data_IF_778095706822
#
_entry.id   IF_778095706822
#
_cell.length_a   1.000
_cell.length_b   1.000
_cell.length_c   1.000
_cell.angle_alpha   90.00
_cell.angle_beta   90.00
_cell.angle_gamma   90.00
#
_symmetry.space_group_name_H-M   'P 1'
#
loop_
_entity.id
_entity.type
_entity.pdbx_description
1 polymer ?
#
# COMPACT_ATOMS: atom_id res chain seq x y z
N UNK A 1 7.77 -5.32 -17.57
CA UNK A 1 8.36 -5.28 -16.58
C UNK A 1 7.50 -4.54 -15.22
N UNK A 2 6.57 -4.66 -15.46
CA UNK A 2 5.68 -3.77 -14.19
C UNK A 2 5.76 -5.06 -12.72
N UNK A 3 5.42 -6.41 -13.17
CA UNK A 3 5.02 -7.55 -12.38
C UNK A 3 6.35 -7.85 -11.41
N UNK A 4 7.34 -7.63 -12.09
CA UNK A 4 8.82 -8.25 -11.51
C UNK A 4 9.39 -6.96 -10.11
N UNK A 5 9.06 -5.92 -10.57
CA UNK A 5 9.40 -5.00 -9.18
C UNK A 5 8.22 -5.20 -8.35
N UNK A 6 6.73 -5.02 -8.90
CA UNK A 6 5.59 -5.69 -7.78
C UNK A 6 6.12 -6.93 -6.82
N UNK A 7 6.77 -8.07 -7.82
CA UNK A 7 7.32 -9.23 -6.97
C UNK A 7 8.53 -9.25 -5.95
N UNK A 8 9.30 -8.00 -6.26
CA UNK A 8 10.54 -7.44 -5.42
C UNK A 8 10.40 -7.02 -4.38
N UNK A 9 9.05 -6.23 -4.43
CA UNK A 9 8.75 -5.09 -3.16
C UNK A 9 8.09 -6.19 -2.33
N UNK A 10 7.49 -6.91 -2.44
CA UNK A 10 6.95 -8.35 -1.98
C UNK A 10 8.16 -9.03 -1.16
N UNK A 11 8.71 -9.49 -1.65
CA UNK A 11 10.35 -10.69 -0.83
C UNK A 11 10.94 -9.32 0.12
N UNK A 12 10.83 -8.20 -0.59
CA UNK A 12 11.60 -7.77 -0.16
C UNK A 12 10.93 -6.96 1.65
N UNK A 13 9.77 -6.94 1.83
CA UNK A 13 8.82 -6.77 2.56
C UNK A 13 8.56 -8.03 3.62
N UNK A 14 8.43 -9.59 2.91
CA UNK A 14 8.26 -10.81 3.66
C UNK A 14 9.56 -10.62 4.91
N UNK A 15 11.12 -10.63 3.96
CA UNK A 15 12.19 -10.76 4.33
C UNK A 15 12.56 -9.36 5.78
N UNK A 16 11.40 -8.67 5.60
CA UNK A 16 11.97 -7.56 6.95
C UNK A 16 10.83 -8.14 7.95
N UNK A 17 9.81 -8.97 7.24
CA UNK A 17 8.80 -9.62 9.00
C UNK A 17 9.52 -10.51 9.48
N UNK A 18 10.21 -11.41 8.65
CA UNK A 18 10.78 -12.35 8.90
C UNK A 18 12.02 -11.66 10.06
N UNK A 19 12.86 -10.86 9.96
CA UNK A 19 13.56 -10.26 10.45
C UNK A 19 13.12 -10.08 11.54
N UNK A 20 11.85 -9.38 11.79
CA UNK A 20 11.22 -8.73 13.37
C UNK A 20 10.66 -9.87 13.92
N UNK A 21 10.24 -11.26 13.32
CA UNK A 21 9.59 -12.31 14.01
C UNK A 21 10.85 -13.08 14.57
N UNK A 22 11.92 -13.01 13.88
CA UNK A 22 13.18 -14.15 14.66
C UNK A 22 14.05 -12.90 15.75
N UNK A 23 13.45 -11.60 16.07
CA UNK A 23 13.81 -10.77 17.02
C UNK A 23 12.78 -10.88 17.83
N UNK A 24 11.34 -11.97 18.29
CA UNK A 24 10.17 -11.74 18.98
C UNK A 24 9.75 -10.61 18.79
N UNK A 25 10.10 -9.28 17.74
CA UNK A 25 9.41 -7.80 17.81
C UNK A 25 7.65 -8.00 17.31
N UNK A 26 7.26 -9.05 16.35
CA UNK A 26 6.37 -9.58 16.00
C UNK A 26 5.77 -11.92 16.31
N UNK A 27 4.69 -12.08 16.62
CA UNK A 27 4.25 -13.36 16.64
C UNK A 27 4.27 -13.53 15.08
N UNK A 28 4.06 -15.04 14.70
CA UNK A 28 3.34 -15.54 13.42
C UNK A 28 2.02 -14.52 13.00
N UNK A 29 1.42 -14.99 13.82
CA UNK A 29 -0.19 -14.27 13.12
C UNK A 29 0.15 -12.92 13.15
N UNK A 30 0.93 -12.15 13.77
CA UNK A 30 0.96 -10.38 13.39
C UNK A 30 1.81 -10.62 11.92
N UNK A 31 2.91 -10.88 11.76
CA UNK A 31 3.30 -11.41 10.77
C UNK A 31 2.33 -12.27 9.21
N UNK A 32 1.58 -12.69 9.50
CA UNK A 32 0.43 -13.14 8.41
C UNK A 32 -0.35 -12.12 8.34
N UNK A 33 -1.03 -11.51 9.57
CA UNK A 33 -1.92 -10.34 9.33
C UNK A 33 -1.20 -9.27 8.43
N UNK A 34 0.28 -8.89 8.60
CA UNK A 34 0.82 -7.66 8.19
C UNK A 34 1.06 -8.06 6.79
N UNK A 35 1.45 -9.16 6.36
CA UNK A 35 1.11 -9.76 4.67
C UNK A 35 0.37 -9.82 4.34
N UNK A 36 -0.42 -10.07 4.47
CA UNK A 36 -2.36 -10.26 4.11
C UNK A 36 -2.93 -8.96 3.87
N UNK A 37 -2.41 -7.97 4.70
CA UNK A 37 -2.74 -6.37 4.74
C UNK A 37 -2.15 -5.87 2.99
N UNK A 38 -0.32 -5.95 3.14
CA UNK A 38 0.36 -5.52 2.26
C UNK A 38 -0.09 -6.25 0.85
N UNK A 39 -0.52 -7.11 0.84
CA UNK A 39 -1.10 -8.07 -0.35
C UNK A 39 -2.11 -7.41 -1.05
N UNK A 40 -3.67 -6.89 0.16
CA UNK A 40 -4.52 -6.21 -0.11
C UNK A 40 -4.44 -5.03 -0.44
N UNK A 41 -3.55 -4.24 0.22
CA UNK A 41 -2.78 -2.73 -0.16
C UNK A 41 -2.86 -2.63 -1.66
N UNK A 42 -1.64 -3.41 -2.10
CA UNK A 42 -1.08 -3.99 -3.59
C UNK A 42 -2.15 -4.16 -4.56
N UNK A 43 -3.24 -4.74 -4.26
CA UNK A 43 -4.10 -4.87 -5.39
C UNK A 43 -5.56 -3.70 -5.45
N UNK A 44 -5.83 -3.09 -3.79
CA UNK A 44 -6.54 -1.94 -4.02
C UNK A 44 -6.02 -0.28 -4.77
N UNK A 45 -4.53 -0.06 -3.94
CA UNK A 45 -3.89 0.95 -5.28
C UNK A 45 -3.94 0.10 -6.60
N UNK A 46 -3.37 -1.26 -7.03
CA UNK A 46 -3.40 -1.05 -8.36
C UNK A 46 -4.72 -1.14 -9.46
N UNK A 47 -5.84 -1.09 -8.83
CA UNK A 47 -7.53 -1.28 -9.01
C UNK A 47 -7.41 0.39 -8.78
N UNK A 48 -7.65 1.30 -8.17
CA UNK A 48 -7.62 2.58 -7.63
C UNK A 48 -6.81 3.21 -9.09
N UNK A 49 -5.44 3.19 -9.67
CA UNK A 49 -4.99 3.24 -10.88
C UNK A 49 -5.30 3.10 -12.34
N UNK A 50 -5.99 1.60 -12.32
CA UNK A 50 -6.33 1.11 -13.20
C UNK A 50 -7.43 1.65 -13.97
N UNK A 51 -8.68 1.84 -12.59
CA UNK A 51 -9.92 2.14 -13.41
C UNK A 51 -10.50 3.03 -13.22
N UNK A 52 -9.90 4.15 -11.90
CA UNK A 52 -10.66 5.77 -11.56
C UNK A 52 -9.40 6.38 -11.82
N UNK A 53 -8.35 6.51 -12.01
CA UNK A 53 -6.86 7.21 -11.86
C UNK A 53 -6.75 7.37 -13.54
N UNK A 54 -6.99 6.32 -14.26
CA UNK A 54 -6.00 6.28 -15.80
C UNK A 54 -7.26 7.00 -16.76
N UNK A 55 -8.15 6.17 -16.49
CA UNK A 55 -9.25 6.43 -17.41
C UNK A 55 -9.65 8.65 -17.07
N UNK A 56 -9.79 8.80 -15.69
CA UNK A 56 -9.74 10.44 -15.47
C UNK A 56 -8.82 11.54 -15.93
N UNK A 57 -7.14 10.57 -15.92
CA UNK A 57 -6.49 11.34 -16.67
C UNK A 57 -6.36 11.26 -17.92
N UNK A 58 -6.45 10.18 -18.92
CA UNK A 58 -6.89 10.48 -20.05
C UNK A 58 -7.99 11.46 -20.38
N UNK A 59 -9.15 11.44 -19.83
CA UNK A 59 -10.20 12.55 -19.89
C UNK A 59 -10.18 14.03 -19.62
N UNK A 60 -9.05 14.43 -18.51
CA UNK A 60 -8.13 15.52 -18.38
C UNK A 60 -6.86 16.08 -19.90
N UNK A 61 -6.28 14.78 -19.86
CA UNK A 61 -5.71 15.70 -21.22
C UNK A 61 -6.74 16.23 -22.50
N UNK A 62 -7.62 15.44 -22.47
CA UNK A 62 -8.42 15.45 -23.52
C UNK A 62 -9.38 16.71 -23.28
N UNK A 63 -9.25 17.69 -22.38
CA UNK A 63 -9.77 18.67 -21.90
C UNK A 63 -9.13 19.82 -21.01
N UNK A 64 -8.56 19.69 -20.48
CA UNK A 64 -7.60 20.47 -19.89
C UNK A 64 -6.32 20.44 -20.05
N UNK A 65 -5.73 19.49 -21.37
CA UNK A 65 -4.47 19.39 -21.46
C UNK A 65 -3.58 18.94 -20.79
N UNK A 66 -2.20 18.38 -20.87
CA UNK A 66 -1.52 17.76 -20.70
C UNK A 66 -0.92 18.20 -19.82
N UNK A 67 -0.30 19.30 -19.25
CA UNK A 67 0.45 19.53 -17.78
C UNK A 67 -0.75 19.78 -16.51
N UNK A 68 -2.24 19.98 -17.03
CA UNK A 68 -3.17 20.36 -16.06
C UNK A 68 -3.72 18.66 -16.07
N UNK A 69 -3.30 17.87 -16.47
CA UNK A 69 -3.90 16.47 -16.49
C UNK A 69 -2.63 15.60 -15.43
N UNK A 70 -1.47 16.21 -15.63
CA UNK A 70 0.07 15.91 -14.85
C UNK A 70 -0.41 15.58 -13.67
N UNK A 71 -0.45 17.17 -13.43
CA UNK A 71 -0.16 18.77 -12.11
C UNK A 71 -1.71 17.67 -11.06
N UNK A 72 -3.10 17.61 -11.21
CA UNK A 72 -3.94 16.52 -10.92
C UNK A 72 -3.67 15.19 -10.90
N UNK A 73 -2.94 13.87 -11.53
CA UNK A 73 -2.29 12.99 -11.23
C UNK A 73 -1.20 12.95 -9.85
N UNK A 74 -0.87 14.06 -10.09
CA UNK A 74 0.29 13.94 -8.81
C UNK A 74 -0.61 14.26 -7.85
N UNK A 75 -1.64 15.13 -7.34
CA UNK A 75 -2.16 15.12 -6.16
C UNK A 75 -3.17 14.14 -6.13
N UNK A 76 -3.83 13.91 -7.04
CA UNK A 76 -4.05 12.30 -6.68
C UNK A 76 -3.40 10.80 -6.42
N UNK A 77 -2.26 10.86 -6.90
CA UNK A 77 -1.35 9.58 -6.30
C UNK A 77 -1.16 9.80 -5.08
N UNK A 78 -0.64 11.16 -4.27
CA UNK A 78 -0.24 11.97 -3.18
C UNK A 78 -1.36 11.55 -1.83
N UNK A 79 -2.82 11.76 -2.57
CA UNK A 79 -3.97 11.62 -1.77
C UNK A 79 -4.11 9.80 -1.37
N UNK A 80 -3.96 9.36 -2.65
CA UNK A 80 -4.09 7.77 -2.54
C UNK A 80 -2.76 7.10 -1.63
N UNK A 81 -1.52 7.40 -1.92
CA UNK A 81 -0.72 7.41 -0.76
C UNK A 81 -0.90 7.51 0.52
N UNK A 82 -1.76 8.89 0.80
CA UNK A 82 -1.54 9.62 1.88
C UNK A 82 -2.80 8.48 2.82
N UNK A 83 -3.76 7.68 2.14
CA UNK A 83 -5.16 6.68 2.83
C UNK A 83 -4.15 5.73 3.02
N UNK A 84 -3.67 5.20 2.09
CA UNK A 84 -2.81 3.90 1.62
C UNK A 84 -1.63 3.85 3.19
N UNK A 85 -1.37 4.65 3.83
CA UNK A 85 -0.20 4.73 4.68
C UNK A 85 -0.98 4.75 6.26
N UNK A 86 -2.26 5.54 6.11
CA UNK A 86 -3.49 5.92 6.94
C UNK A 86 -3.46 4.10 7.57
N UNK A 87 -4.30 3.71 6.65
CA UNK A 87 -4.62 2.43 6.91
C UNK A 87 -3.59 1.72 7.30
N UNK A 88 -2.29 1.47 6.66
CA UNK A 88 -1.33 0.18 7.28
C UNK A 88 -1.35 0.82 9.25
N UNK A 89 -1.11 2.57 9.28
CA UNK A 89 -0.35 2.38 10.34
C UNK A 89 -2.04 2.12 11.32
N UNK A 90 -2.83 2.31 11.29
CA UNK A 90 -4.15 1.97 11.89
C UNK A 90 -4.12 0.45 12.03
N UNK A 91 -3.96 -0.76 11.04
CA UNK A 91 -3.13 -1.93 11.73
C UNK A 91 -2.48 -2.08 12.11
N UNK A 92 -1.13 -1.46 12.09
CA UNK A 92 -0.25 -1.93 12.71
C UNK A 92 -0.24 -1.59 14.30
N UNK A 93 -1.41 -0.18 14.29
CA UNK A 93 -1.22 0.32 16.15
C UNK A 93 -2.46 -1.05 17.32
N UNK A 94 -3.98 -1.34 15.63
CA UNK A 94 -4.17 -2.60 16.05
C UNK A 94 -3.59 -3.81 16.92
N UNK A 95 -2.60 -4.45 16.37
CA UNK A 95 -1.88 -5.68 16.47
C UNK A 95 -1.15 -4.95 17.73
N UNK A 96 -0.72 -3.76 17.59
CA UNK A 96 0.45 -3.36 18.93
C UNK A 96 -1.03 -3.26 19.82
N UNK A 97 -1.65 -2.98 19.95
CA UNK A 97 -3.11 -3.41 21.04
C UNK A 97 -3.20 -4.56 21.81
N UNK A 98 -3.50 -5.60 20.61
CA UNK A 98 -3.85 -6.95 21.14
C UNK A 98 -2.89 -7.52 21.31
N UNK A 99 -1.55 -7.35 21.15
CA UNK A 99 -0.34 -7.93 21.67
C UNK A 99 0.30 -7.53 23.34
N UNK A 100 -0.25 -6.29 23.83
CA UNK A 100 -0.46 -5.80 24.93
C UNK A 100 -1.61 -6.29 25.76
N UNK A 101 -2.51 -6.52 25.39
CA UNK A 101 -3.47 -7.02 25.74
C UNK A 101 -3.09 -8.52 25.91
N UNK A 102 -2.54 -9.20 25.54
CA UNK A 102 -1.96 -11.15 25.16
C UNK A 102 -1.08 -11.17 26.97
N UNK A 103 -0.47 -9.84 27.25
CA UNK A 103 0.69 -10.20 28.12
C UNK A 103 0.17 -9.92 29.64
#
# INVERSE_FOLDING_TARGET
>A
MAGDRVWQNRQAFEEKLDALQQQNAIGENDRETLLGHFDRLQREISDELALVIKPEYERRVAEDGEDAARAWMALAGEDLGRRAGEQTRAMILDIMERAREAA
#
